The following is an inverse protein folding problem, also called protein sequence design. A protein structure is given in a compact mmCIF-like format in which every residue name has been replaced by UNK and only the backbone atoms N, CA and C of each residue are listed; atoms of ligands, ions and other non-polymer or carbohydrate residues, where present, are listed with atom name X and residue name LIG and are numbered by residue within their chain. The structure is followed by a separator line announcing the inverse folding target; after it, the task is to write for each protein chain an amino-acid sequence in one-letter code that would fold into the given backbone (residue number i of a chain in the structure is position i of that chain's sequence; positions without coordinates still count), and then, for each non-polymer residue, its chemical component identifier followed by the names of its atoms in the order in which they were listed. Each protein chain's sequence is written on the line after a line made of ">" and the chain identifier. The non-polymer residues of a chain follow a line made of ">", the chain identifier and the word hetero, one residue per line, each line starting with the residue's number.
data_IF_248915938531
#
_entry.id   IF_248915938531
#
_cell.length_a   1.000
_cell.length_b   1.000
_cell.length_c   1.000
_cell.angle_alpha   90.00
_cell.angle_beta   90.00
_cell.angle_gamma   90.00
#
_symmetry.space_group_name_H-M   'P 1'
#
loop_
_entity.id
_entity.type
_entity.pdbx_description
1 polymer ?
#
# COMPACT_ATOMS: atom_id res chain seq x y z
N UNK A 1 20.52 13.56 -25.68
CA UNK A 1 21.98 12.39 -25.22
C UNK A 1 20.38 11.43 -25.43
N UNK A 2 20.13 10.28 -26.58
CA UNK A 2 19.46 9.19 -26.80
C UNK A 2 19.84 7.78 -26.57
N UNK A 3 19.31 7.20 -26.07
CA UNK A 3 19.30 5.67 -25.87
C UNK A 3 20.95 4.79 -25.63
N UNK A 4 20.61 5.45 -27.29
CA UNK A 4 21.88 4.31 -28.10
C UNK A 4 23.30 5.13 -27.92
N UNK A 5 22.91 6.46 -27.62
CA UNK A 5 24.84 7.06 -27.41
C UNK A 5 24.74 6.96 -26.40
N UNK A 6 24.20 6.25 -25.06
CA UNK A 6 24.36 6.43 -23.94
C UNK A 6 24.69 4.94 -23.49
N UNK A 7 24.81 4.28 -24.72
CA UNK A 7 25.30 2.48 -24.40
C UNK A 7 26.69 2.31 -25.10
N UNK A 8 26.66 3.53 -26.16
CA UNK A 8 28.01 3.75 -27.19
C UNK A 8 28.99 4.21 -25.96
N UNK A 9 28.96 5.04 -25.02
CA UNK A 9 30.09 5.80 -23.66
C UNK A 9 30.13 5.02 -22.83
N UNK A 10 29.45 4.07 -22.44
CA UNK A 10 29.80 2.74 -21.48
C UNK A 10 30.68 1.46 -21.90
N UNK A 11 31.13 1.65 -23.28
CA UNK A 11 31.35 0.29 -24.00
C UNK A 11 32.74 0.53 -24.20
N UNK A 12 32.96 2.20 -24.51
CA UNK A 12 34.25 2.51 -24.74
C UNK A 12 35.54 2.43 -23.41
N UNK A 13 34.64 2.36 -21.74
CA UNK A 13 35.56 2.28 -20.98
C UNK A 13 36.36 1.20 -19.76
N UNK A 14 35.72 0.17 -20.63
CA UNK A 14 35.89 -1.36 -20.70
C UNK A 14 37.45 -2.13 -20.77
N UNK A 15 37.81 -1.29 -21.97
CA UNK A 15 38.50 -1.80 -22.92
C UNK A 15 40.45 -1.37 -22.41
N UNK A 16 40.64 -1.22 -21.47
CA UNK A 16 42.02 -0.84 -20.76
C UNK A 16 42.40 -1.34 -19.70
N UNK A 17 41.78 -2.70 -19.04
CA UNK A 17 42.88 -3.30 -18.38
C UNK A 17 42.52 -4.68 -18.15
N UNK A 18 43.29 -5.65 -19.14
CA UNK A 18 43.18 -6.95 -19.18
C UNK A 18 45.03 -6.83 -18.76
N UNK A 19 45.31 -7.50 -17.47
CA UNK A 19 46.67 -8.76 -17.14
C UNK A 19 46.58 -8.50 -15.51
N UNK A 20 45.86 -9.62 -14.97
CA UNK A 20 46.73 -10.21 -13.96
C UNK A 20 45.39 -11.13 -13.42
N UNK A 21 45.14 -12.46 -13.95
CA UNK A 21 44.39 -13.18 -13.71
C UNK A 21 45.48 -14.05 -12.49
N UNK A 22 45.22 -13.57 -11.24
CA UNK A 22 45.55 -14.59 -10.01
C UNK A 22 44.49 -15.50 -9.55
N UNK A 23 44.67 -16.66 -9.91
CA UNK A 23 43.46 -17.60 -9.50
C UNK A 23 43.14 -17.42 -7.72
N UNK A 24 42.18 -16.71 -7.23
CA UNK A 24 41.45 -16.61 -5.85
C UNK A 24 40.41 -17.69 -6.24
N UNK A 25 40.78 -18.90 -5.70
CA UNK A 25 39.66 -19.85 -5.16
C UNK A 25 38.92 -18.94 -4.11
N UNK A 26 38.06 -18.06 -4.28
CA UNK A 26 37.21 -17.52 -3.72
C UNK A 26 36.00 -18.38 -3.36
N UNK A 27 36.12 -19.37 -2.15
CA UNK A 27 34.73 -19.53 -1.49
C UNK A 27 33.92 -18.18 -1.13
N UNK A 28 32.52 -18.36 -1.55
CA UNK A 28 31.96 -17.92 -1.52
C UNK A 28 31.49 -18.21 -0.15
N UNK A 29 31.83 -17.34 0.84
CA UNK A 29 31.22 -17.29 2.38
C UNK A 29 30.05 -16.77 1.77
N UNK A 30 28.92 -16.99 2.51
CA UNK A 30 27.67 -16.59 2.43
C UNK A 30 27.83 -15.85 3.50
N UNK A 31 27.83 -14.18 3.45
CA UNK A 31 27.48 -13.67 4.42
C UNK A 31 26.91 -13.90 5.68
N UNK A 32 27.38 -13.65 6.93
CA UNK A 32 26.27 -14.35 7.82
C UNK A 32 25.39 -13.25 7.81
N UNK A 33 24.25 -13.77 8.01
CA UNK A 33 22.75 -13.32 8.18
C UNK A 33 22.87 -12.24 9.27
N UNK A 34 23.19 -11.28 9.10
CA UNK A 34 23.39 -10.31 10.57
C UNK A 34 22.47 -10.49 11.07
N UNK A 35 21.62 -11.47 11.89
CA UNK A 35 20.46 -11.35 12.83
C UNK A 35 20.37 -9.68 13.65
N UNK A 36 20.15 -8.97 12.99
CA UNK A 36 19.48 -7.59 13.21
C UNK A 36 18.37 -7.75 14.38
N UNK A 37 18.97 -7.97 15.25
CA UNK A 37 18.64 -7.50 16.56
C UNK A 37 18.29 -5.90 16.69
N UNK A 38 17.54 -5.47 15.46
CA UNK A 38 17.51 -3.74 15.78
C UNK A 38 16.29 -3.39 15.78
N UNK A 39 16.15 -2.01 16.49
CA UNK A 39 14.68 -1.35 16.38
C UNK A 39 14.66 -1.19 14.58
N UNK A 40 13.41 -1.41 14.71
CA UNK A 40 12.62 -1.57 12.81
C UNK A 40 12.97 0.51 12.50
N UNK A 41 13.72 -0.27 11.18
CA UNK A 41 14.07 1.30 10.60
C UNK A 41 13.02 1.84 10.08
N UNK A 42 13.01 3.17 10.65
CA UNK A 42 12.25 4.21 10.33
C UNK A 42 12.87 5.69 9.33
N UNK A 43 11.83 6.04 8.55
CA UNK A 43 11.93 6.96 7.49
C UNK A 43 10.96 8.08 7.86
N UNK A 44 11.42 9.04 8.18
CA UNK A 44 10.88 10.84 7.59
C UNK A 44 10.24 10.82 6.63
N UNK A 45 8.73 10.82 6.44
CA UNK A 45 8.02 11.45 5.28
C UNK A 45 8.81 12.84 5.11
N UNK A 46 9.35 13.36 3.98
CA UNK A 46 9.48 14.85 3.51
C UNK A 46 8.50 15.58 3.61
N UNK A 47 7.29 14.85 2.89
CA UNK A 47 6.12 15.67 2.42
C UNK A 47 5.17 15.94 3.56
N UNK A 48 5.37 15.17 4.80
CA UNK A 48 4.62 14.62 5.90
C UNK A 48 4.60 15.20 7.09
N UNK A 49 6.01 14.78 7.36
CA UNK A 49 6.60 14.68 8.60
C UNK A 49 6.86 13.48 9.36
N UNK A 50 5.60 12.61 8.82
CA UNK A 50 5.39 11.24 9.61
C UNK A 50 6.94 10.34 9.36
N UNK A 51 6.97 9.66 11.01
CA UNK A 51 8.15 8.88 10.98
C UNK A 51 7.10 7.29 10.95
N UNK A 52 7.69 6.86 9.54
CA UNK A 52 6.93 5.30 9.45
C UNK A 52 7.82 4.34 8.94
N UNK A 53 7.83 3.17 9.28
CA UNK A 53 8.29 2.27 9.25
C UNK A 53 9.02 2.15 7.77
N UNK A 54 10.70 1.42 7.57
CA UNK A 54 10.74 1.04 6.38
C UNK A 54 9.80 -0.15 5.52
N UNK A 55 9.47 -0.88 6.72
CA UNK A 55 8.47 -2.17 6.24
C UNK A 55 7.13 -1.65 6.69
N UNK A 56 6.32 -1.74 5.67
CA UNK A 56 4.92 -1.42 5.71
C UNK A 56 3.81 -3.46 5.98
N UNK A 57 2.81 -3.24 6.64
CA UNK A 57 1.87 -4.01 6.64
C UNK A 57 1.13 -4.34 5.71
N UNK A 58 0.99 -5.01 4.61
CA UNK A 58 -0.20 -5.34 3.93
C UNK A 58 -1.03 -5.86 4.17
N UNK A 59 -2.34 -5.75 4.24
CA UNK A 59 -3.40 -6.25 4.36
C UNK A 59 -4.15 -7.24 3.50
N UNK A 60 -3.86 -7.07 2.43
CA UNK A 60 -4.49 -7.53 1.04
C UNK A 60 -4.50 -9.14 1.21
N UNK A 61 -4.07 -9.95 2.02
CA UNK A 61 -3.59 -11.24 2.02
C UNK A 61 -3.94 -11.79 3.68
N UNK A 62 -5.08 -11.43 3.86
CA UNK A 62 -5.04 -11.85 5.52
C UNK A 62 -5.54 -13.40 5.61
N UNK A 63 -4.86 -14.12 6.72
CA UNK A 63 -5.01 -15.73 7.23
C UNK A 63 -6.70 -15.83 6.97
N UNK A 64 -7.32 -16.39 6.19
CA UNK A 64 -8.43 -16.67 6.35
C UNK A 64 -8.99 -18.12 7.07
N UNK A 65 -10.17 -18.49 7.37
CA UNK A 65 -10.35 -19.95 8.12
C UNK A 65 -10.27 -21.00 7.02
N UNK A 66 -10.38 -22.56 7.06
CA UNK A 66 -10.77 -23.23 6.43
C UNK A 66 -12.11 -23.40 6.34
N UNK A 67 -12.86 -22.70 5.12
CA UNK A 67 -14.34 -23.00 5.30
C UNK A 67 -14.73 -24.58 5.00
N UNK A 68 -15.74 -25.03 5.44
CA UNK A 68 -16.19 -26.41 4.63
C UNK A 68 -16.70 -26.10 3.25
N UNK A 69 -17.30 -27.15 2.77
CA UNK A 69 -17.92 -27.27 1.85
C UNK A 69 -18.83 -26.38 1.15
N UNK A 70 -18.99 -25.19 0.75
CA UNK A 70 -19.95 -24.22 0.76
C UNK A 70 -20.31 -22.81 1.46
N UNK A 71 -19.15 -23.18 2.55
CA UNK A 71 -19.48 -22.45 3.37
C UNK A 71 -18.87 -20.65 2.55
N UNK A 72 -19.30 -19.92 3.43
CA UNK A 72 -18.74 -18.50 3.37
C UNK A 72 -17.31 -17.94 3.56
N UNK A 73 -16.51 -17.34 2.86
CA UNK A 73 -15.27 -17.14 2.96
C UNK A 73 -15.24 -16.15 4.41
N UNK A 74 -14.18 -16.75 5.55
CA UNK A 74 -14.18 -16.33 6.66
C UNK A 74 -12.69 -15.54 6.82
N UNK A 75 -12.39 -14.70 7.58
CA UNK A 75 -11.01 -14.43 7.79
C UNK A 75 -10.96 -14.56 9.51
N UNK A 76 -9.68 -14.98 9.69
CA UNK A 76 -9.29 -15.65 11.02
C UNK A 76 -9.05 -14.50 12.19
N UNK A 77 -9.91 -13.48 12.66
CA UNK A 77 -9.63 -12.70 13.29
C UNK A 77 -8.46 -12.52 14.48
N UNK A 78 -8.80 -14.26 14.73
CA UNK A 78 -7.96 -14.15 16.00
C UNK A 78 -6.31 -14.17 15.59
N UNK A 79 -6.23 -15.29 14.54
CA UNK A 79 -4.64 -14.75 14.13
C UNK A 79 -3.85 -13.23 13.61
N UNK A 80 -5.10 -12.96 12.77
CA UNK A 80 -4.81 -11.55 12.05
C UNK A 80 -4.80 -10.77 13.55
N UNK A 81 -5.22 -10.35 14.73
CA UNK A 81 -4.76 -10.18 15.59
C UNK A 81 -3.49 -10.05 16.35
N UNK A 82 -3.04 -11.45 16.87
CA UNK A 82 -1.98 -11.47 16.88
C UNK A 82 -0.82 -11.20 16.27
N UNK A 83 -0.85 -11.66 14.68
CA UNK A 83 -0.32 -10.85 13.61
C UNK A 83 0.06 -9.11 13.85
N UNK A 84 -1.36 -8.69 13.79
CA UNK A 84 -1.21 -7.20 13.88
C UNK A 84 -0.15 -6.58 15.44
N UNK A 85 -0.54 -7.35 16.65
CA UNK A 85 0.21 -7.05 17.70
C UNK A 85 1.76 -7.96 17.46
N UNK A 86 1.99 -8.57 16.70
CA UNK A 86 3.31 -9.14 16.40
C UNK A 86 4.18 -7.52 15.51
N UNK A 87 3.35 -7.17 14.94
CA UNK A 87 3.66 -5.95 13.84
C UNK A 87 3.98 -5.12 14.44
N UNK A 88 3.36 -4.28 15.46
CA UNK A 88 3.25 -3.05 16.24
C UNK A 88 4.41 -3.04 17.09
N UNK A 89 4.60 -4.34 18.30
CA UNK A 89 5.70 -4.53 18.58
C UNK A 89 7.11 -4.68 17.99
N UNK A 90 6.93 -5.12 16.98
CA UNK A 90 8.42 -5.13 16.22
C UNK A 90 8.47 -4.00 15.53
N UNK A 91 7.57 -2.75 15.83
CA UNK A 91 7.78 -1.31 15.28
C UNK A 91 7.50 -0.74 14.29
N UNK A 92 6.97 -1.91 13.35
CA UNK A 92 6.12 -1.53 11.89
C UNK A 92 4.88 -0.54 12.16
N UNK A 93 4.60 0.22 11.88
CA UNK A 93 3.81 1.25 12.43
C UNK A 93 3.08 2.04 10.77
N UNK A 94 2.99 1.00 9.80
CA UNK A 94 2.52 1.62 8.49
C UNK A 94 1.47 0.07 8.19
N UNK A 95 -0.03 0.27 8.13
CA UNK A 95 -1.01 -0.92 7.46
C UNK A 95 -1.69 -0.02 6.11
N UNK A 96 -1.77 -1.18 5.51
CA UNK A 96 -2.43 -0.49 3.70
C UNK A 96 -2.87 -2.05 3.80
N UNK A 97 -4.57 -1.20 3.76
CA UNK A 97 -5.59 -1.87 3.44
C UNK A 97 -6.36 -1.35 1.84
N UNK A 98 -7.77 -1.76 1.38
CA UNK A 98 -8.49 -1.23 0.54
C UNK A 98 -9.86 -1.88 0.74
N UNK A 99 -10.91 -1.84 0.46
CA UNK A 99 -12.13 -2.28 0.19
C UNK A 99 -12.97 -3.22 -0.54
N UNK A 100 -11.57 -3.61 -1.50
CA UNK A 100 -11.99 -4.87 -2.28
C UNK A 100 -10.78 -5.94 -1.59
N UNK A 101 -9.65 -5.61 -1.18
CA UNK A 101 -8.69 -7.06 -0.14
C UNK A 101 -9.88 -7.82 0.62
N UNK A 102 -9.28 -9.06 0.54
CA UNK A 102 -9.85 -10.49 1.08
C UNK A 102 -11.30 -10.08 0.63
N UNK A 103 -11.81 -10.35 -0.50
CA UNK A 103 -13.05 -10.21 -1.03
C UNK A 103 -14.23 -9.43 0.13
N UNK A 104 -13.82 -7.87 0.21
CA UNK A 104 -14.24 -6.90 0.94
C UNK A 104 -14.01 -6.88 2.68
N UNK A 105 -13.66 -7.83 3.04
CA UNK A 105 -13.01 -8.10 4.74
C UNK A 105 -12.34 -7.42 5.33
N UNK A 106 -11.52 -6.97 4.18
CA UNK A 106 -9.81 -6.51 4.81
C UNK A 106 -9.95 -5.29 5.77
N UNK A 107 -11.11 -4.53 5.40
CA UNK A 107 -10.80 -3.39 5.99
C UNK A 107 -11.55 -3.42 7.42
N UNK A 108 -12.45 -4.20 7.67
CA UNK A 108 -13.21 -4.72 8.93
C UNK A 108 -12.14 -5.32 9.87
N UNK A 109 -11.68 -5.93 9.16
CA UNK A 109 -10.42 -7.14 9.88
C UNK A 109 -9.45 -6.21 10.72
N UNK A 110 -9.09 -4.95 9.67
CA UNK A 110 -7.83 -4.58 9.92
C UNK A 110 -8.28 -3.06 10.61
N UNK A 111 -9.26 -2.84 10.93
CA UNK A 111 -10.02 -1.92 11.99
C UNK A 111 -10.13 -2.77 13.54
N UNK A 112 -10.78 -3.60 13.26
CA UNK A 112 -11.45 -4.56 14.19
C UNK A 112 -9.70 -4.69 14.90
N UNK A 113 -8.55 -5.50 14.34
CA UNK A 113 -7.38 -5.75 14.89
C UNK A 113 -7.01 -4.51 15.63
N UNK A 114 -6.59 -3.10 14.31
CA UNK A 114 -5.83 -2.18 14.98
C UNK A 114 -6.55 -1.09 16.06
N UNK A 115 -8.01 -0.86 16.34
CA UNK A 115 -9.02 -0.19 17.67
C UNK A 115 -8.66 -0.72 18.86
N UNK A 116 -8.05 -1.88 18.80
CA UNK A 116 -6.85 -2.35 20.09
C UNK A 116 -5.83 -1.73 20.49
N UNK A 117 -5.09 -0.99 19.59
CA UNK A 117 -4.26 -0.13 19.60
C UNK A 117 -4.56 1.45 20.18
N UNK A 118 -3.58 2.31 20.81
CA UNK A 118 -3.82 3.70 20.89
C UNK A 118 -3.45 4.34 19.03
N UNK A 119 -4.24 5.14 19.02
CA UNK A 119 -4.79 5.40 17.26
C UNK A 119 -3.01 6.38 16.60
N UNK A 120 -2.58 6.75 17.54
CA UNK A 120 -1.28 7.23 17.06
C UNK A 120 0.34 6.36 17.40
N UNK A 121 0.04 5.31 17.63
CA UNK A 121 0.76 4.58 17.22
C UNK A 121 1.30 3.68 16.19
N UNK A 122 -0.08 4.16 14.90
CA UNK A 122 0.03 3.71 13.88
C UNK A 122 -0.39 4.30 12.76
N UNK A 123 0.00 4.39 11.55
CA UNK A 123 -0.56 4.92 10.68
C UNK A 123 -1.38 4.63 9.25
N UNK A 124 -2.64 4.43 9.29
CA UNK A 124 -3.45 3.49 8.25
C UNK A 124 -4.28 4.06 6.96
N UNK A 125 -3.90 3.38 5.89
CA UNK A 125 -3.68 3.78 4.49
C UNK A 125 -4.92 3.16 4.17
N UNK A 126 -5.84 3.21 3.42
CA UNK A 126 -6.91 2.86 2.55
C UNK A 126 -6.80 3.05 1.04
N UNK A 127 -7.62 2.79 0.30
CA UNK A 127 -7.60 3.07 -0.99
C UNK A 127 -9.02 3.49 -1.46
N UNK A 128 -9.51 4.37 -2.43
CA UNK A 128 -10.85 4.43 -3.38
C UNK A 128 -10.94 3.60 -4.36
N UNK A 129 -11.33 2.33 -3.61
CA UNK A 129 -10.99 1.23 -5.26
C UNK A 129 -12.79 0.79 -5.74
N UNK A 130 -13.03 2.46 -6.73
CA UNK A 130 -14.44 2.58 -7.71
C UNK A 130 -13.98 1.59 -8.85
N UNK A 131 -13.72 0.51 -9.23
CA UNK A 131 -13.32 -0.13 -10.33
C UNK A 131 -14.04 0.12 -11.53
N UNK A 132 -15.35 -0.40 -10.76
CA UNK A 132 -17.17 -0.81 -11.78
C UNK A 132 -17.12 0.61 -12.63
N UNK A 133 -17.86 0.89 -14.05
CA UNK A 133 -18.49 1.68 -14.03
C UNK A 133 -19.53 2.16 -13.19
N UNK A 134 -20.26 1.24 -12.83
CA UNK A 134 -21.76 1.61 -11.54
C UNK A 134 -21.40 2.38 -10.30
N UNK A 135 -19.81 1.90 -10.21
CA UNK A 135 -19.38 2.68 -8.84
C UNK A 135 -18.40 4.08 -8.86
N UNK A 136 -18.60 4.75 -10.21
CA UNK A 136 -18.09 5.90 -10.47
C UNK A 136 -18.75 7.18 -10.39
N UNK A 137 -20.02 6.88 -9.82
CA UNK A 137 -20.75 8.00 -9.18
C UNK A 137 -20.04 8.99 -8.30
N UNK A 138 -20.01 10.06 -7.87
CA UNK A 138 -19.95 10.93 -6.60
C UNK A 138 -20.57 10.14 -5.66
N UNK A 139 -21.77 9.70 -5.34
CA UNK A 139 -22.59 9.30 -4.52
C UNK A 139 -22.14 8.02 -4.06
N UNK A 140 -21.71 6.75 -5.12
CA UNK A 140 -21.14 5.52 -4.93
C UNK A 140 -19.30 5.88 -4.01
N UNK A 141 -18.90 6.99 -4.92
CA UNK A 141 -17.22 6.91 -4.08
C UNK A 141 -17.73 7.25 -2.89
N UNK A 142 -18.37 8.32 -2.49
CA UNK A 142 -18.48 8.87 -0.86
C UNK A 142 -18.98 7.91 -0.31
N UNK A 143 -19.56 7.35 -0.57
CA UNK A 143 -20.69 5.91 -0.13
C UNK A 143 -19.09 5.04 0.61
N UNK A 144 -18.78 4.69 -0.15
CA UNK A 144 -17.41 4.00 -0.31
C UNK A 144 -16.36 4.66 0.85
N UNK A 145 -15.86 5.77 0.62
CA UNK A 145 -14.98 6.11 1.23
C UNK A 145 -16.00 6.05 3.18
N UNK A 146 -17.17 6.50 3.25
CA UNK A 146 -17.98 6.40 4.50
C UNK A 146 -17.89 5.26 5.10
N UNK A 147 -17.60 4.27 4.15
CA UNK A 147 -17.74 2.83 4.88
C UNK A 147 -16.68 2.34 4.93
N UNK A 148 -15.71 2.68 4.29
CA UNK A 148 -14.19 2.58 4.89
C UNK A 148 -13.64 3.07 6.43
N UNK A 149 -14.10 4.00 6.27
CA UNK A 149 -13.56 4.63 7.46
C UNK A 149 -14.61 4.23 8.92
N UNK A 150 -15.97 3.39 8.84
CA UNK A 150 -16.66 2.83 9.51
C UNK A 150 -16.15 1.22 10.27
N UNK A 151 -15.22 1.10 8.50
CA UNK A 151 -14.77 -0.68 9.05
C UNK A 151 -13.79 -0.64 9.79
N UNK A 152 -12.97 0.59 9.17
CA UNK A 152 -11.49 0.50 10.03
C UNK A 152 -11.62 1.38 11.75
N UNK A 153 -12.88 1.86 12.08
CA UNK A 153 -13.26 2.09 12.93
C UNK A 153 -12.35 3.47 13.67
N UNK A 154 -12.59 4.33 12.63
CA UNK A 154 -11.58 5.77 13.06
C UNK A 154 -12.35 6.95 12.25
N UNK A 155 -12.05 8.01 12.47
CA UNK A 155 -12.30 9.31 12.11
C UNK A 155 -11.63 9.69 10.84
N UNK A 156 -10.76 9.17 10.99
CA UNK A 156 -9.65 9.71 9.07
C UNK A 156 -8.60 8.57 9.38
N UNK A 157 -8.22 8.96 7.94
CA UNK A 157 -7.45 7.61 7.68
C UNK A 157 -5.86 8.73 7.40
N UNK A 158 -4.47 8.66 7.76
CA UNK A 158 -3.28 8.78 7.33
C UNK A 158 -3.34 9.22 6.15
N UNK A 159 -3.81 7.89 5.31
CA UNK A 159 -3.01 7.97 3.84
C UNK A 159 -4.64 7.34 2.90
N UNK A 160 -5.00 8.09 2.36
CA UNK A 160 -6.24 8.13 1.21
C UNK A 160 -5.45 7.62 -0.27
N UNK A 161 -5.49 6.44 -1.03
CA UNK A 161 -5.34 6.49 -2.57
C UNK A 161 -6.05 5.86 -3.58
N UNK A 162 -5.86 7.27 -4.25
CA UNK A 162 -6.87 6.69 -5.39
C UNK A 162 -6.57 5.29 -6.15
N UNK A 163 -7.04 4.09 -6.08
CA UNK A 163 -6.70 3.02 -6.33
C UNK A 163 -6.08 2.46 -7.74
N UNK A 164 -5.25 2.31 -8.33
CA UNK A 164 -4.82 1.56 -9.46
C UNK A 164 -4.81 2.73 -10.42
N UNK A 165 -4.53 3.98 -10.64
CA UNK A 165 -4.42 5.05 -11.39
C UNK A 165 -4.35 4.81 -12.71
N UNK A 166 -3.60 3.70 -13.23
CA UNK A 166 -3.25 3.38 -14.67
C UNK A 166 -3.66 2.30 -15.09
N UNK A 167 -5.14 1.85 -14.57
CA UNK A 167 -5.69 1.05 -15.10
C UNK A 167 -6.85 1.19 -16.44
N UNK A 168 -7.55 0.47 -17.05
CA UNK A 168 -8.64 0.86 -18.05
C UNK A 168 -9.71 -0.20 -17.81
N UNK A 169 -10.96 0.83 -17.95
CA UNK A 169 -12.20 -0.11 -17.95
C UNK A 169 -12.93 0.24 -18.73
N UNK A 170 -14.12 -0.26 -18.74
CA UNK A 170 -15.30 -0.35 -20.03
C UNK A 170 -14.95 0.12 -21.40
N UNK A 171 -13.72 -0.62 -21.90
CA UNK A 171 -13.58 -0.23 -22.93
C UNK A 171 -12.39 1.40 -23.03
N UNK A 172 -12.38 1.85 -22.27
CA UNK A 172 -12.01 3.48 -21.90
C UNK A 172 -10.14 3.29 -21.83
N UNK A 173 -9.36 4.08 -22.44
CA UNK A 173 -8.11 4.15 -21.90
C UNK A 173 -7.62 4.36 -21.05
N UNK A 174 -6.61 4.28 -20.55
CA UNK A 174 -6.47 5.02 -18.81
C UNK A 174 -6.60 6.11 -18.41
N UNK A 175 -6.87 7.04 -19.63
CA UNK A 175 -6.78 9.02 -19.13
C UNK A 175 -8.39 8.62 -19.11
N UNK A 176 -9.08 8.14 -20.24
CA UNK A 176 -10.51 8.54 -19.94
C UNK A 176 -11.12 7.46 -18.51
N UNK A 177 -10.28 6.58 -18.11
CA UNK A 177 -10.54 5.90 -16.64
C UNK A 177 -10.23 6.44 -15.63
N UNK A 178 -9.17 7.56 -15.46
CA UNK A 178 -9.08 8.11 -14.53
C UNK A 178 -9.98 9.34 -14.77
N UNK A 179 -10.15 9.89 -15.60
CA UNK A 179 -11.12 10.97 -15.63
C UNK A 179 -12.60 10.80 -15.09
N UNK A 180 -13.38 9.54 -15.66
CA UNK A 180 -14.22 8.87 -15.43
C UNK A 180 -14.18 8.90 -13.74
N UNK A 181 -13.58 8.12 -13.39
CA UNK A 181 -13.68 7.62 -12.09
C UNK A 181 -13.13 8.92 -11.17
N UNK A 182 -12.31 9.60 -11.29
CA UNK A 182 -11.89 10.44 -10.22
C UNK A 182 -12.39 12.29 -10.51
N UNK A 183 -12.35 12.63 -11.76
CA UNK A 183 -12.48 14.33 -12.09
C UNK A 183 -13.70 14.50 -12.66
N UNK A 184 -14.24 14.10 -13.35
CA UNK A 184 -15.73 13.92 -14.33
C UNK A 184 -17.13 14.56 -13.68
N UNK A 185 -16.53 13.43 -12.37
CA UNK A 185 -17.54 13.19 -10.90
C UNK A 185 -17.98 13.99 -10.06
N UNK A 186 -16.41 15.10 -10.13
CA UNK A 186 -16.38 15.89 -8.61
C UNK A 186 -15.57 15.49 -7.60
N UNK A 187 -15.18 13.96 -7.47
CA UNK A 187 -15.64 13.04 -6.41
C UNK A 187 -13.66 13.33 -5.87
N UNK A 188 -12.67 13.65 -7.23
CA UNK A 188 -11.47 14.39 -6.19
C UNK A 188 -11.59 15.63 -5.56
N UNK A 189 -12.07 16.50 -5.92
CA UNK A 189 -12.33 17.67 -5.62
C UNK A 189 -13.07 17.37 -3.92
N UNK A 190 -14.27 16.67 -3.88
CA UNK A 190 -14.65 16.30 -2.77
C UNK A 190 -13.55 15.97 -1.41
N UNK A 191 -12.64 14.72 -2.19
CA UNK A 191 -11.49 14.07 -1.37
C UNK A 191 -10.33 15.40 -0.87
N UNK A 192 -9.91 16.37 -1.75
CA UNK A 192 -9.35 17.29 -0.96
C UNK A 192 -10.33 18.05 -0.29
N UNK A 193 -11.25 18.68 -0.32
CA UNK A 193 -12.61 18.95 0.86
C UNK A 193 -11.94 17.98 2.47
N UNK A 194 -12.17 16.76 1.86
CA UNK A 194 -12.23 15.84 3.26
C UNK A 194 -10.80 15.83 4.23
N UNK A 195 -9.13 16.10 3.13
CA UNK A 195 -8.41 16.36 3.31
C UNK A 195 -7.93 17.96 4.19
N UNK A 196 -9.11 18.89 3.77
CA UNK A 196 -8.94 20.14 4.51
C UNK A 196 -9.75 19.84 5.77
N UNK A 197 -10.83 18.70 6.14
CA UNK A 197 -11.89 18.75 7.23
C UNK A 197 -10.87 17.59 8.11
N UNK A 198 -9.68 17.70 7.62
CA UNK A 198 -8.92 16.43 8.87
C UNK A 198 -9.24 15.02 8.59
N UNK A 199 -10.25 14.42 7.91
CA UNK A 199 -10.55 12.76 7.47
C UNK A 199 -9.85 12.39 6.72
N UNK A 200 -8.43 12.75 5.82
CA UNK A 200 -7.88 12.67 4.97
C UNK A 200 -6.55 13.06 5.33
N UNK A 201 -5.54 12.40 6.24
CA UNK A 201 -4.12 13.29 6.58
C UNK A 201 -3.45 13.28 4.45
N UNK A 202 -3.46 12.43 4.44
CA UNK A 202 -2.31 12.55 2.79
C UNK A 202 -3.24 12.20 1.86
N UNK A 203 -3.49 13.01 0.56
CA UNK A 203 -4.07 12.03 -0.16
C UNK A 203 -3.03 11.62 -1.59
N UNK A 204 -2.91 10.49 -1.87
CA UNK A 204 -2.17 9.92 -3.13
C UNK A 204 -2.96 8.97 -3.96
N UNK A 205 -1.65 8.53 -4.73
CA UNK A 205 -2.16 7.58 -5.69
C UNK A 205 -1.54 6.10 -5.81
N UNK A 206 -2.12 4.97 -6.21
CA UNK A 206 -1.45 3.53 -6.56
C UNK A 206 -1.35 3.42 -7.81
N UNK A 207 -0.04 3.14 -8.32
CA UNK A 207 0.28 3.01 -9.82
C UNK A 207 0.47 1.58 -10.00
N UNK A 208 0.12 -0.06 -10.45
CA UNK A 208 0.08 -0.94 -11.22
C UNK A 208 0.40 -1.30 -12.60
#
# INVERSE_FOLDING_TARGET
>A
MNRREFIKHTTAAVAGTTLLFGACNKQTESSPIVSTTGEMTKRINPNTGDEVSLLGYGMMRLPGKEAADGAPYELDQVVINELVDYALEHGVNYFDTAPVYCRGLSEQATGTALARHPRNKYFVATKLSNFSPDTWSREESMAMFERSLKYLQTDYVDYLLLHSVGGTAAGKNSLQTFEGRYMNNGILDWLVEQKAKGRIRNLGFSYH
#
